data_IF_206531123321
#
_entry.id   IF_206531123321
#
_cell.length_a   1.000
_cell.length_b   1.000
_cell.length_c   1.000
_cell.angle_alpha   90.00
_cell.angle_beta   90.00
_cell.angle_gamma   90.00
#
_symmetry.space_group_name_H-M   'P 1'
#
loop_
_entity.id
_entity.type
_entity.pdbx_description
1 polymer ?
#
# COMPACT_ATOMS: atom_id res chain seq x y z
N UNK A 1 11.33 -14.07 11.77
CA UNK A 1 9.99 -14.21 11.74
C UNK A 1 9.53 -13.08 10.89
N UNK A 2 9.02 -11.98 10.96
CA UNK A 2 8.84 -11.13 9.65
C UNK A 2 8.99 -11.53 8.24
N UNK A 3 10.29 -11.77 8.15
CA UNK A 3 10.93 -12.53 6.07
C UNK A 3 9.96 -14.05 6.38
N UNK A 4 10.02 -14.97 7.06
CA UNK A 4 9.63 -16.41 6.75
C UNK A 4 8.00 -16.08 6.47
N UNK A 5 7.24 -15.08 7.08
CA UNK A 5 5.26 -14.79 7.36
C UNK A 5 5.88 -14.23 5.46
N UNK A 6 6.55 -13.39 5.27
CA UNK A 6 6.67 -12.73 4.04
C UNK A 6 6.74 -13.57 2.70
N UNK A 7 7.79 -14.99 3.35
CA UNK A 7 7.89 -16.04 2.54
C UNK A 7 6.78 -16.98 1.88
N UNK A 8 6.06 -17.15 3.17
CA UNK A 8 4.53 -17.96 3.33
C UNK A 8 3.69 -17.25 2.56
N UNK A 9 3.26 -15.67 2.64
CA UNK A 9 2.48 -15.22 2.29
C UNK A 9 2.40 -15.25 0.68
N UNK A 10 3.44 -15.26 -0.13
CA UNK A 10 3.90 -15.70 -1.36
C UNK A 10 3.18 -14.63 -2.38
N UNK A 11 3.06 -13.66 -1.88
CA UNK A 11 2.85 -12.49 -2.76
C UNK A 11 3.51 -12.00 -4.03
N UNK A 12 2.98 -11.14 -5.18
CA UNK A 12 4.25 -10.66 -6.09
C UNK A 12 4.85 -9.62 -6.15
N UNK A 13 4.02 -8.59 -4.84
CA UNK A 13 4.58 -7.32 -4.55
C UNK A 13 3.79 -7.49 -3.37
N UNK A 14 4.88 -6.90 -2.36
CA UNK A 14 4.45 -6.52 -1.02
C UNK A 14 4.51 -5.07 -0.65
N UNK A 15 3.60 -4.34 0.04
CA UNK A 15 3.53 -3.26 0.22
C UNK A 15 3.65 -3.16 2.01
N UNK A 16 4.68 -2.59 2.50
CA UNK A 16 5.29 -2.60 3.73
C UNK A 16 5.06 -1.10 4.35
N UNK A 17 4.34 -0.72 5.48
CA UNK A 17 4.48 0.33 6.51
C UNK A 17 5.06 0.04 7.44
N UNK A 18 5.47 1.33 8.04
CA UNK A 18 6.43 1.66 9.38
C UNK A 18 7.71 0.65 9.46
N UNK A 19 7.73 0.66 8.05
CA UNK A 19 9.80 0.09 7.50
C UNK A 19 10.51 1.07 8.10
N UNK A 20 11.57 0.59 8.96
CA UNK A 20 12.37 1.88 9.22
C UNK A 20 13.91 1.18 9.30
N UNK A 21 14.89 2.00 9.14
CA UNK A 21 16.54 1.57 8.88
C UNK A 21 16.79 0.33 9.86
N UNK A 22 16.55 -0.30 10.79
CA UNK A 22 16.62 -1.37 11.21
C UNK A 22 15.97 -2.69 11.23
N UNK A 23 14.93 -2.60 9.82
CA UNK A 23 14.25 -3.50 9.22
C UNK A 23 15.12 -4.01 7.96
N UNK A 24 16.05 -3.34 7.86
CA UNK A 24 17.08 -3.44 6.22
C UNK A 24 17.48 -5.16 6.11
N UNK A 25 18.19 -5.83 7.07
CA UNK A 25 17.86 -6.81 7.28
C UNK A 25 17.12 -8.20 6.98
N UNK A 26 15.98 -7.88 7.57
CA UNK A 26 14.71 -8.68 6.80
C UNK A 26 14.23 -8.51 5.01
N UNK A 27 14.82 -7.33 4.26
CA UNK A 27 15.08 -7.48 3.06
C UNK A 27 16.07 -7.88 2.39
N UNK A 28 17.25 -8.07 3.01
CA UNK A 28 18.30 -8.90 2.51
C UNK A 28 18.13 -10.61 2.22
N UNK A 29 17.33 -10.88 3.71
CA UNK A 29 16.95 -11.97 4.12
C UNK A 29 16.25 -12.72 2.85
N UNK A 30 15.45 -11.40 2.00
CA UNK A 30 14.17 -11.86 1.23
C UNK A 30 14.69 -11.85 0.22
N UNK A 31 16.17 -11.25 -0.51
CA UNK A 31 16.76 -10.83 -1.86
C UNK A 31 16.04 -11.48 -2.68
N UNK A 32 16.23 -13.18 -2.36
CA UNK A 32 16.46 -14.29 -3.45
C UNK A 32 14.77 -14.62 -3.86
N UNK A 33 13.90 -14.25 -3.10
CA UNK A 33 12.38 -14.45 -3.10
C UNK A 33 12.16 -13.00 -3.84
N UNK A 34 12.46 -12.08 -3.60
CA UNK A 34 11.97 -10.75 -4.08
C UNK A 34 13.28 -9.89 -4.43
N UNK A 35 13.78 -9.97 -5.72
CA UNK A 35 15.05 -9.69 -6.22
C UNK A 35 14.90 -8.09 -6.51
N UNK A 36 13.32 -7.47 -6.28
CA UNK A 36 13.52 -6.26 -6.92
C UNK A 36 12.81 -5.29 -5.54
N UNK A 37 13.65 -4.52 -4.65
CA UNK A 37 12.58 -4.15 -3.50
C UNK A 37 13.43 -2.57 -3.60
N UNK A 38 12.66 -1.35 -2.70
CA UNK A 38 12.75 -0.32 -3.01
C UNK A 38 11.82 0.27 -1.65
N UNK A 39 12.57 0.98 -1.01
CA UNK A 39 12.17 1.35 0.27
C UNK A 39 13.24 2.66 0.40
N UNK A 40 12.48 3.61 1.71
CA UNK A 40 12.82 4.96 1.38
C UNK A 40 13.10 5.54 2.90
N UNK A 41 13.74 4.71 3.81
CA UNK A 41 14.04 4.67 5.16
C UNK A 41 15.25 6.06 5.48
N UNK A 42 16.07 6.32 4.06
CA UNK A 42 16.83 7.16 4.26
C UNK A 42 16.42 8.72 4.12
N UNK A 43 15.35 8.49 3.12
CA UNK A 43 14.20 9.96 3.27
C UNK A 43 13.30 10.36 4.52
N UNK A 44 14.03 11.57 5.28
CA UNK A 44 13.61 12.25 6.37
C UNK A 44 12.05 11.54 6.57
N UNK A 45 10.98 11.04 7.57
CA UNK A 45 9.94 10.92 7.56
C UNK A 45 9.05 10.01 6.83
N UNK A 46 9.98 9.54 5.49
CA UNK A 46 9.75 8.30 4.93
C UNK A 46 9.87 6.72 5.57
N UNK A 47 8.80 5.75 5.92
CA UNK A 47 8.42 4.63 6.26
C UNK A 47 8.19 3.36 5.50
N UNK A 48 8.20 3.37 4.26
CA UNK A 48 7.79 2.46 3.64
C UNK A 48 8.56 1.55 2.69
N UNK A 49 8.32 0.54 2.16
CA UNK A 49 8.78 -0.57 1.34
C UNK A 49 8.21 -1.25 0.43
N UNK A 50 8.44 -1.36 -1.00
CA UNK A 50 8.05 -2.23 -1.55
C UNK A 50 8.69 -3.46 -2.05
N UNK A 51 8.26 -3.96 -2.03
CA UNK A 51 9.16 -5.61 -2.36
C UNK A 51 8.39 -6.19 -3.56
N UNK A 52 9.34 -6.64 -4.68
CA UNK A 52 8.39 -7.11 -5.95
C UNK A 52 9.24 -8.32 -7.10
N UNK A 53 8.58 -9.64 -7.07
CA UNK A 53 9.50 -11.08 -7.84
C UNK A 53 9.50 -9.90 -9.12
N UNK A 54 8.87 -9.25 -9.81
CA UNK A 54 9.01 -8.52 -11.22
C UNK A 54 9.75 -7.28 -10.82
N UNK A 55 10.98 -7.12 -12.18
CA UNK A 55 11.66 -5.44 -12.16
C UNK A 55 10.45 -4.73 -11.94
N UNK A 56 10.98 -3.34 -11.52
CA UNK A 56 10.04 -2.10 -11.89
C UNK A 56 11.10 -1.29 -12.84
N UNK A 57 10.17 -0.36 -13.91
CA UNK A 57 11.03 0.35 -15.01
C UNK A 57 11.28 1.91 -13.71
N UNK A 58 10.76 1.83 -12.73
CA UNK A 58 10.31 3.60 -12.57
C UNK A 58 9.92 3.33 -10.87
N UNK A 59 10.29 4.32 -9.99
CA UNK A 59 10.51 4.21 -8.81
C UNK A 59 10.29 5.75 -8.17
N UNK A 60 9.31 6.29 -7.32
CA UNK A 60 9.64 7.17 -6.22
C UNK A 60 9.35 7.04 -5.14
N UNK A 61 9.31 8.32 -4.44
CA UNK A 61 8.70 8.38 -2.73
C UNK A 61 8.93 9.99 -2.49
N UNK A 62 7.70 10.43 -1.96
CA UNK A 62 7.07 11.47 -1.20
C UNK A 62 7.07 11.43 0.66
N UNK A 63 7.91 12.28 0.98
CA UNK A 63 7.86 12.43 2.25
C UNK A 63 7.75 13.80 3.05
N UNK A 64 7.01 14.03 3.78
CA UNK A 64 7.14 15.80 4.50
C UNK A 64 5.86 16.32 5.42
N UNK A 65 6.44 17.00 6.13
CA UNK A 65 5.20 17.28 7.17
C UNK A 65 3.52 17.31 6.40
N UNK A 66 3.56 17.74 5.54
CA UNK A 66 2.27 18.32 4.63
C UNK A 66 1.79 17.30 3.59
N UNK A 67 2.64 16.60 3.43
CA UNK A 67 2.63 15.37 2.24
C UNK A 67 2.05 14.22 2.31
N UNK A 68 1.80 13.35 1.60
CA UNK A 68 1.77 12.04 1.88
C UNK A 68 3.05 11.24 2.50
N UNK A 69 2.86 10.26 2.96
CA UNK A 69 4.13 9.59 3.11
C UNK A 69 3.64 8.59 2.33
N UNK A 70 4.30 8.63 0.97
CA UNK A 70 4.20 7.60 -0.26
C UNK A 70 5.42 6.57 -1.19
N UNK A 71 5.20 5.91 -1.46
CA UNK A 71 5.95 5.16 -1.77
C UNK A 71 5.55 4.42 -3.25
N UNK A 72 6.08 4.54 -4.23
CA UNK A 72 5.64 3.80 -5.80
C UNK A 72 6.44 3.26 -6.40
N UNK A 73 6.33 2.39 -7.29
CA UNK A 73 6.79 1.41 -7.96
C UNK A 73 6.23 0.94 -9.41
N UNK A 74 6.35 1.55 -10.82
CA UNK A 74 5.19 0.93 -11.88
C UNK A 74 6.65 -0.24 -12.64
N UNK A 75 5.86 -0.95 -13.27
CA UNK A 75 5.91 -2.23 -13.81
C UNK A 75 6.27 -1.85 -15.45
N UNK A 76 6.35 -2.47 -16.22
CA UNK A 76 7.05 -2.25 -17.41
C UNK A 76 5.61 -3.29 -17.86
N UNK A 77 5.99 -3.30 -19.64
CA UNK A 77 4.58 -3.59 -20.64
C UNK A 77 4.02 -5.12 -20.27
N UNK A 78 4.99 -5.67 -19.47
CA UNK A 78 4.80 -7.04 -19.12
C UNK A 78 3.29 -7.05 -17.83
N UNK A 79 3.24 -6.34 -17.06
CA UNK A 79 1.84 -5.65 -16.53
C UNK A 79 1.45 -4.71 -16.63
N UNK A 80 1.41 -4.02 -18.03
CA UNK A 80 0.26 -3.14 -18.82
C UNK A 80 0.79 -1.56 -17.87
N UNK A 81 2.36 -1.51 -17.55
CA UNK A 81 2.57 -0.24 -16.88
C UNK A 81 1.97 -0.15 -15.41
N UNK A 82 1.59 -1.31 -15.07
CA UNK A 82 1.03 -0.87 -13.62
C UNK A 82 2.16 -0.25 -12.95
N UNK A 83 1.11 0.43 -11.77
CA UNK A 83 1.65 1.84 -10.98
C UNK A 83 1.44 0.96 -9.35
N UNK A 84 1.92 0.52 -8.60
CA UNK A 84 1.58 0.13 -7.29
C UNK A 84 2.32 1.46 -6.51
N UNK A 85 1.21 2.07 -5.56
CA UNK A 85 1.58 3.02 -4.82
C UNK A 85 1.19 2.33 -2.97
N UNK A 86 2.01 2.45 -2.09
CA UNK A 86 2.17 2.50 -0.90
C UNK A 86 2.16 3.55 -0.45
N UNK A 87 0.96 3.84 1.12
CA UNK A 87 0.89 4.79 1.36
C UNK A 87 0.77 4.66 2.92
N UNK A 88 0.92 5.97 3.83
CA UNK A 88 0.82 5.87 5.45
C UNK A 88 0.36 7.26 5.63
N UNK A 89 -0.60 7.25 6.31
CA UNK A 89 -1.15 8.60 6.88
C UNK A 89 -1.32 9.12 8.10
N UNK A 90 -1.10 10.16 8.74
CA UNK A 90 -1.32 10.26 9.66
C UNK A 90 -2.46 10.19 9.93
N UNK A 91 -2.30 9.52 11.20
CA UNK A 91 -3.61 9.33 12.58
C UNK A 91 -4.69 10.70 12.55
N UNK A 92 -6.21 10.06 13.01
CA UNK A 92 -7.07 11.72 12.42
C UNK A 92 -7.47 12.53 13.72
N UNK A 93 -6.23 12.29 14.45
CA UNK A 93 -6.55 13.50 15.48
C UNK A 93 -5.68 14.66 14.72
N UNK A 94 -4.69 14.78 13.62
CA UNK A 94 -4.89 16.08 12.69
C UNK A 94 -5.84 16.34 11.31
N UNK A 95 -6.84 16.24 11.46
CA UNK A 95 -7.86 15.88 10.18
C UNK A 95 -7.54 17.03 9.50
N UNK A 96 -7.40 18.09 9.12
CA UNK A 96 -7.01 19.16 8.41
C UNK A 96 -5.86 18.40 7.38
N UNK A 97 -4.21 18.13 8.64
CA UNK A 97 -3.41 17.67 7.71
C UNK A 97 -3.27 16.27 6.93
N UNK A 98 -4.43 15.73 7.71
CA UNK A 98 -4.28 14.11 7.07
C UNK A 98 -5.41 14.50 5.30
N UNK A 99 -6.21 16.00 5.60
CA UNK A 99 -7.11 15.79 4.14
C UNK A 99 -6.22 16.63 3.37
N UNK A 100 -4.93 16.80 4.04
CA UNK A 100 -4.19 17.78 2.60
C UNK A 100 -3.31 16.58 2.13
N UNK A 101 -3.01 15.49 3.19
CA UNK A 101 -2.17 14.41 2.57
C UNK A 101 -2.97 13.28 1.83
N UNK A 102 -4.01 13.11 1.79
CA UNK A 102 -5.12 12.73 0.79
C UNK A 102 -5.09 13.32 -0.54
N UNK A 103 -5.60 14.49 -0.46
CA UNK A 103 -5.06 15.49 -1.71
C UNK A 103 -3.97 15.28 -2.77
N UNK A 104 -2.74 15.52 -1.63
CA UNK A 104 -1.71 15.24 -2.47
C UNK A 104 -1.46 14.03 -3.05
N UNK A 105 -1.92 12.93 -2.40
CA UNK A 105 -1.90 11.35 -2.91
C UNK A 105 -2.70 11.47 -4.11
N UNK A 106 -4.47 11.55 -3.43
CA UNK A 106 -5.14 11.51 -5.44
C UNK A 106 -4.09 12.40 -6.33
N UNK A 107 -4.22 13.76 -6.56
CA UNK A 107 -3.62 14.15 -7.51
C UNK A 107 -2.06 13.78 -7.92
N UNK A 108 -1.16 12.73 -7.13
CA UNK A 108 -0.15 12.03 -7.98
C UNK A 108 -1.05 10.54 -8.47
N UNK A 109 -1.47 10.23 -7.70
CA UNK A 109 -2.43 8.67 -8.26
C UNK A 109 -3.12 8.95 -9.76
N UNK A 110 -3.81 10.10 -9.64
CA UNK A 110 -4.64 10.92 -11.11
C UNK A 110 -3.91 11.11 -11.98
N UNK A 111 -2.80 11.35 -11.68
CA UNK A 111 -1.63 11.99 -12.66
C UNK A 111 -0.63 10.57 -13.41
N UNK A 112 -0.76 9.29 -12.31
CA UNK A 112 -0.04 8.17 -12.78
C UNK A 112 -0.14 7.56 -14.19
N UNK A 113 0.26 7.08 -15.13
CA UNK A 113 0.39 6.32 -15.68
C UNK A 113 -0.41 5.32 -16.18
N UNK A 114 -1.09 4.43 -16.99
CA UNK A 114 -1.12 2.93 -16.66
C UNK A 114 -2.69 2.55 -15.40
N UNK A 115 -2.48 1.43 -15.42
CA UNK A 115 -3.51 0.50 -14.33
C UNK A 115 -2.71 1.20 -13.03
N UNK A 116 -3.43 1.16 -11.70
CA UNK A 116 -3.02 2.02 -10.52
C UNK A 116 -3.94 0.78 -9.28
N UNK A 117 -2.91 0.49 -8.40
CA UNK A 117 -3.10 -0.39 -6.91
C UNK A 117 -2.76 0.64 -6.01
N UNK A 118 -3.31 1.21 -4.78
CA UNK A 118 -2.88 1.59 -4.03
C UNK A 118 -3.50 1.16 -2.53
N UNK A 119 -2.47 0.61 -1.79
CA UNK A 119 -2.29 0.37 -0.84
C UNK A 119 -1.80 0.26 0.65
N UNK A 120 -2.53 0.62 1.59
CA UNK A 120 -1.73 1.40 2.73
C UNK A 120 -2.76 1.15 4.21
N UNK A 121 -2.05 2.12 5.34
CA UNK A 121 -2.30 2.44 6.58
C UNK A 121 -3.21 4.44 5.84
N UNK A 122 -4.08 4.07 6.07
CA UNK A 122 -5.17 5.53 5.74
C UNK A 122 -5.32 5.56 7.02
N UNK A 123 -5.39 5.51 7.83
CA UNK A 123 -5.79 5.88 9.54
C UNK A 123 -6.97 6.65 9.39
N UNK A 124 -8.35 5.46 8.61
CA UNK A 124 -9.25 6.23 8.59
C UNK A 124 -10.27 5.37 8.20
N UNK A 125 -11.79 4.94 8.62
CA UNK A 125 -12.20 4.05 8.96
C UNK A 125 -13.44 4.12 7.14
N UNK A 126 -14.10 3.05 6.80
CA UNK A 126 -14.79 2.58 5.87
C UNK A 126 -15.95 4.04 6.03
N UNK A 127 -15.81 4.56 4.87
CA UNK A 127 -17.49 5.76 4.89
C UNK A 127 -16.62 7.02 5.95
N UNK A 128 -15.84 6.97 6.10
CA UNK A 128 -14.61 8.42 6.49
C UNK A 128 -14.63 9.63 4.99
N UNK A 129 -15.16 10.98 5.41
CA UNK A 129 -15.05 11.80 4.38
C UNK A 129 -13.63 11.73 4.04
N UNK A 130 -12.66 11.25 4.45
CA UNK A 130 -11.10 11.33 4.24
C UNK A 130 -11.04 10.43 3.04
N UNK A 131 -11.53 8.81 3.45
CA UNK A 131 -11.64 8.11 2.22
C UNK A 131 -12.77 8.03 1.46
N UNK A 132 -13.89 8.75 1.44
CA UNK A 132 -14.93 8.96 0.07
C UNK A 132 -13.96 10.25 -0.14
N UNK A 133 -13.36 11.42 -0.10
CA UNK A 133 -12.56 12.38 -0.65
C UNK A 133 -11.37 11.75 -1.77
N UNK A 134 -10.66 11.17 -0.97
CA UNK A 134 -9.94 10.17 -1.61
C UNK A 134 -9.94 9.34 -2.75
N UNK A 135 -11.48 8.57 -3.02
CA UNK A 135 -12.10 7.96 -4.15
C UNK A 135 -12.16 8.81 -5.34
N UNK A 136 -13.14 9.85 -4.71
CA UNK A 136 -13.31 11.09 -5.59
C UNK A 136 -12.25 11.55 -6.15
N UNK A 137 -11.66 12.02 -5.78
CA UNK A 137 -10.39 13.25 -6.34
C UNK A 137 -9.46 11.95 -6.84
N UNK A 138 -9.03 10.85 -6.24
CA UNK A 138 -8.00 10.27 -6.98
C UNK A 138 -8.96 9.23 -8.63
N UNK A 139 -10.16 9.51 -8.56
CA UNK A 139 -10.94 8.34 -9.41
C UNK A 139 -10.83 7.20 -8.68
N UNK A 140 -10.36 6.44 -8.05
CA UNK A 140 -10.27 5.36 -7.45
C UNK A 140 -11.61 4.68 -7.04
N UNK A 141 -11.63 3.18 -6.66
CA UNK A 141 -12.32 2.36 -6.11
C UNK A 141 -11.61 1.20 -4.66
N UNK A 142 -12.47 1.84 -3.71
CA UNK A 142 -11.41 0.59 -2.31
C UNK A 142 -12.16 -0.99 -3.05
N UNK A 143 -11.41 -2.25 -2.77
CA UNK A 143 -11.55 -3.32 -2.66
C UNK A 143 -12.22 -3.83 -1.50
N UNK A 144 -11.97 -3.14 -0.48
CA UNK A 144 -11.52 -3.81 0.57
C UNK A 144 -12.50 -3.04 1.86
N UNK A 145 -13.05 -3.58 3.04
CA UNK A 145 -13.48 -2.54 4.25
C UNK A 145 -13.01 -4.12 5.22
N UNK A 146 -12.38 -4.37 5.46
CA UNK A 146 -11.75 -5.36 6.40
C UNK A 146 -11.17 -5.18 7.65
N UNK A 147 -11.64 -5.14 8.88
CA UNK A 147 -11.11 -4.64 9.85
C UNK A 147 -9.31 -5.76 10.38
N UNK A 148 -8.43 -4.85 10.18
CA UNK A 148 -7.30 -5.11 10.65
C UNK A 148 -6.74 -4.49 11.76
N UNK A 149 -6.90 -3.49 12.35
CA UNK A 149 -6.18 -3.10 13.51
C UNK A 149 -7.24 -3.19 14.72
N UNK A 150 -6.58 -3.50 15.55
CA UNK A 150 -5.93 -4.08 16.22
C UNK A 150 -5.70 -5.58 16.70
N UNK A 151 -4.43 -6.13 16.32
CA UNK A 151 -4.19 -7.36 15.91
C UNK A 151 -4.65 -8.25 17.29
N UNK A 152 -3.92 -7.49 18.36
CA UNK A 152 -3.67 -8.08 19.49
C UNK A 152 -4.95 -8.51 20.46
N UNK A 153 -5.87 -7.62 20.03
CA UNK A 153 -6.98 -7.86 20.92
C UNK A 153 -8.08 -9.53 20.42
N UNK A 154 -7.46 -10.50 20.85
CA UNK A 154 -7.45 -11.57 20.72
C UNK A 154 -7.96 -12.19 18.67
N UNK A 155 -6.75 -11.56 17.85
CA UNK A 155 -6.86 -11.59 16.89
C UNK A 155 -8.52 -11.58 16.09
N UNK A 156 -8.77 -10.50 16.67
CA UNK A 156 -10.68 -9.26 16.42
C UNK A 156 -10.07 -8.57 16.67
N UNK A 157 -9.53 -8.06 15.12
CA UNK A 157 -9.36 -6.55 14.67
C UNK A 157 -10.88 -5.47 14.47
N UNK A 158 -11.23 -4.93 15.21
CA UNK A 158 -11.91 -3.75 15.13
C UNK A 158 -12.25 -2.69 14.04
N UNK A 159 -11.22 -2.00 13.39
CA UNK A 159 -11.20 -1.28 13.05
C UNK A 159 -10.65 -1.72 11.27
N UNK A 160 -10.99 -0.99 9.93
CA UNK A 160 -10.67 -1.05 9.03
C UNK A 160 -9.97 0.17 8.53
N UNK A 161 -8.73 0.60 8.82
CA UNK A 161 -7.69 1.66 8.58
C UNK A 161 -6.59 1.04 7.70
N UNK A 162 -6.75 0.13 6.98
CA UNK A 162 -6.30 -0.44 6.05
C UNK A 162 -6.59 -0.59 4.74
N UNK A 163 -6.57 0.01 3.52
CA UNK A 163 -7.25 0.22 2.37
C UNK A 163 -6.19 -0.11 1.10
N UNK A 164 -6.86 -1.18 -0.07
CA UNK A 164 -6.69 -1.16 -1.71
C UNK A 164 -7.29 -0.35 -1.96
N UNK A 165 -7.26 0.11 -3.00
CA UNK A 165 -7.94 1.00 -4.26
C UNK A 165 -7.39 0.53 -5.24
N UNK A 166 -8.37 0.54 -6.12
CA UNK A 166 -7.76 0.16 -7.58
C UNK A 166 -8.48 0.99 -8.62
N UNK A 167 -7.67 1.22 -9.80
CA UNK A 167 -8.22 2.12 -10.84
C UNK A 167 -8.97 1.36 -11.91
N UNK A 168 -9.46 1.69 -13.20
CA UNK A 168 -9.68 0.77 -14.32
C UNK A 168 -8.77 0.30 -14.78
N UNK A 169 -8.77 -1.06 -15.35
CA UNK A 169 -7.83 -1.76 -15.55
C UNK A 169 -7.35 -2.83 -15.03
N UNK A 170 -7.82 -2.91 -13.20
CA UNK A 170 -7.69 -3.54 -12.29
C UNK A 170 -8.66 -4.08 -12.12
N UNK A 171 -8.59 -5.59 -11.82
CA UNK A 171 -9.78 -6.33 -11.48
C UNK A 171 -9.85 -7.11 -10.02
N UNK A 172 -10.25 -7.31 -9.22
CA UNK A 172 -10.65 -7.86 -7.87
C UNK A 172 -10.44 -9.80 -8.58
N UNK A 173 -9.94 -10.66 -8.44
CA UNK A 173 -9.56 -12.30 -8.46
C UNK A 173 -10.80 -12.92 -7.66
N UNK A 174 -10.18 -12.16 -5.97
CA UNK A 174 -11.39 -12.85 -5.34
C UNK A 174 -11.25 -11.42 -4.11
N UNK A 175 -12.12 -11.49 -3.44
CA UNK A 175 -12.33 -10.61 -1.92
C UNK A 175 -10.76 -10.75 -1.50
N UNK A 176 -10.27 -9.86 -0.93
CA UNK A 176 -9.35 -9.56 0.00
C UNK A 176 -9.88 -9.96 1.07
N UNK A 177 -8.38 -10.94 1.98
CA UNK A 177 -8.53 -11.52 3.48
C UNK A 177 -7.48 -11.05 4.03
N UNK A 178 -7.62 -11.37 5.26
CA UNK A 178 -6.75 -10.69 6.49
C UNK A 178 -5.36 -12.29 6.27
N UNK A 179 -4.67 -11.76 6.40
CA UNK A 179 -3.17 -12.94 6.58
C UNK A 179 -2.96 -12.71 8.35
N UNK A 180 -2.10 -13.90 8.57
CA UNK A 180 -1.85 -14.66 9.98
C UNK A 180 -1.60 -13.03 10.29
N UNK A 181 -1.59 -13.59 11.90
CA UNK A 181 -0.59 -12.59 12.60
C UNK A 181 0.99 -12.49 12.57
N UNK A 182 1.80 -11.23 11.91
CA UNK A 182 3.22 -11.79 11.66
C UNK A 182 3.87 -10.76 13.14
N UNK A 183 2.72 -11.15 14.05
CA UNK A 183 3.80 -9.89 15.15
C UNK A 183 3.83 -8.05 15.27
N UNK A 184 3.20 -7.90 14.22
CA UNK A 184 2.69 -6.51 13.81
C UNK A 184 1.18 -5.73 15.14
N UNK A 185 1.00 -5.00 15.16
CA UNK A 185 -0.57 -4.51 15.79
C UNK A 185 -1.33 -4.38 14.58
N UNK A 186 -1.50 -4.59 13.24
CA UNK A 186 -2.14 -4.46 12.33
C UNK A 186 -1.96 -6.65 11.78
N UNK A 187 -3.25 -7.20 11.29
CA UNK A 187 -2.74 -7.85 10.25
C UNK A 187 -2.98 -7.53 8.99
N UNK A 188 -2.07 -8.21 8.66
CA UNK A 188 -1.63 -8.04 6.95
C UNK A 188 -2.84 -8.10 6.08
N UNK A 189 -3.13 -7.28 5.04
CA UNK A 189 -4.49 -7.39 3.81
C UNK A 189 -3.81 -8.11 2.52
N UNK A 190 -4.46 -9.08 2.02
CA UNK A 190 -4.11 -9.74 0.99
C UNK A 190 -5.09 -9.46 -0.17
N UNK A 191 -4.77 -9.64 -1.06
CA UNK A 191 -5.25 -9.20 -2.37
C UNK A 191 -5.08 -9.97 -3.62
N UNK A 192 -5.66 -10.54 -4.96
CA UNK A 192 -5.75 -10.95 -5.90
C UNK A 192 -6.07 -10.09 -6.98
N UNK A 193 -5.43 -9.69 -7.81
CA UNK A 193 -5.82 -8.88 -9.03
C UNK A 193 -5.71 -9.74 -10.55
N UNK A 194 -6.49 -9.49 -11.61
CA UNK A 194 -6.12 -9.05 -13.04
C UNK A 194 -5.71 -7.75 -13.38
N UNK A 195 -4.99 -8.03 -14.16
CA UNK A 195 -4.27 -6.38 -14.78
C UNK A 195 -5.02 -6.75 -16.18
N UNK A 196 -5.68 -5.81 -16.84
CA UNK A 196 -6.23 -5.57 -18.46
C UNK A 196 -5.74 -4.13 -18.50
N UNK A 197 -4.56 -4.05 -19.89
CA UNK A 197 -4.72 -2.88 -20.44
C UNK A 197 -5.83 -1.80 -20.34
N UNK A 198 -5.56 -0.70 -20.21
CA UNK A 198 -6.96 0.17 -20.14
C UNK A 198 -7.81 -0.12 -21.83
N UNK A 199 -8.74 0.04 -21.73
CA UNK A 199 -10.01 -0.29 -23.03
C UNK A 199 -9.69 1.08 -23.36
N UNK A 200 -9.13 1.65 -24.38
CA UNK A 200 -8.80 3.35 -25.18
C UNK A 200 -10.40 3.15 -25.57
#
# INVERSE_FOLDING_TARGET
RIAEFLKEANADVIVLMEFFAFHRPALAALKTEYPHQYECSDIKDCNLAILSRRPFVAKGAKAGWDGPVSLWVRFGDELKGLTVFGAHFMRPDTPNRQWRQIKALAGETFSAPGPIIVAGDFNAAPGSIMLLGFQEFAGLWRVSSLPTWPSWFFNLPQLAIDHVFISNGVRPLAYPKPGKDAGSDHLPLISSFAISGSSE
#
